data_IF_579057335357
#
_entry.id   IF_579057335357
#
_cell.length_a   1.000
_cell.length_b   1.000
_cell.length_c   1.000
_cell.angle_alpha   90.00
_cell.angle_beta   90.00
_cell.angle_gamma   90.00
#
_symmetry.space_group_name_H-M   'P 1'
#
loop_
_entity.id
_entity.type
_entity.pdbx_description
1 polymer ?
#
# COMPACT_ATOMS: atom_id res chain seq x y z
N UNK A 1 -3.41 -13.64 12.62
CA UNK A 1 -4.02 -13.00 12.50
C UNK A 1 -3.79 -11.77 11.25
N UNK A 2 -4.16 -12.03 10.05
CA UNK A 2 -4.02 -11.00 9.03
C UNK A 2 -4.51 -9.76 9.63
N UNK A 3 -3.86 -8.68 9.90
CA UNK A 3 -3.56 -7.37 10.17
C UNK A 3 -4.00 -6.74 8.72
N UNK A 4 -5.18 -6.51 8.43
CA UNK A 4 -6.27 -6.33 7.58
C UNK A 4 -5.67 -4.48 7.72
N UNK A 5 -4.60 -4.37 7.01
CA UNK A 5 -3.92 -3.23 7.04
C UNK A 5 -4.73 -1.91 6.16
N UNK A 6 -5.46 -1.09 6.19
CA UNK A 6 -6.11 -0.40 5.51
C UNK A 6 -5.34 0.89 4.75
N UNK A 7 -4.92 0.99 3.73
CA UNK A 7 -4.37 2.00 2.84
C UNK A 7 -5.04 3.47 3.13
N UNK A 8 -3.69 4.06 3.73
CA UNK A 8 -4.46 5.25 4.21
C UNK A 8 -3.47 6.25 3.11
N UNK A 9 -4.33 7.40 3.17
CA UNK A 9 -3.18 8.43 2.17
C UNK A 9 -2.32 8.92 3.33
N UNK A 10 -1.58 8.87 2.49
CA UNK A 10 -0.29 10.19 3.57
C UNK A 10 0.83 8.89 4.69
N UNK A 11 0.12 8.04 4.73
CA UNK A 11 1.27 6.71 5.63
C UNK A 11 2.17 5.87 4.80
N UNK A 12 3.18 5.49 5.77
CA UNK A 12 4.08 4.74 4.71
C UNK A 12 3.98 3.32 5.31
N UNK A 13 3.92 2.40 4.34
CA UNK A 13 3.59 0.69 4.34
C UNK A 13 5.01 -0.24 3.71
N UNK A 14 5.26 -0.99 4.47
CA UNK A 14 6.39 -1.79 4.18
C UNK A 14 5.79 -3.27 3.33
N UNK A 15 6.36 -3.05 2.33
CA UNK A 15 6.36 -4.37 1.71
C UNK A 15 7.17 -5.64 2.21
N UNK A 16 6.76 -6.66 2.27
CA UNK A 16 7.81 -7.80 3.27
C UNK A 16 8.25 -8.39 1.39
N UNK A 17 6.91 -8.89 0.95
CA UNK A 17 6.82 -9.60 -0.62
C UNK A 17 8.37 -9.01 -1.42
N UNK A 18 8.54 -7.68 -1.62
CA UNK A 18 9.47 -7.22 -2.42
C UNK A 18 10.84 -6.55 -1.32
N UNK A 19 10.41 -6.67 -0.17
CA UNK A 19 11.38 -6.14 1.19
C UNK A 19 11.25 -4.25 0.46
N UNK A 20 10.81 -3.47 0.21
CA UNK A 20 10.87 -2.33 -0.40
C UNK A 20 9.51 -1.55 0.90
N UNK A 21 10.06 -0.40 0.89
CA UNK A 21 8.87 0.69 1.52
C UNK A 21 8.46 1.88 0.40
N UNK A 22 7.07 1.96 0.70
CA UNK A 22 6.63 2.75 -0.19
C UNK A 22 5.61 3.72 0.67
N UNK A 23 4.93 4.91 -0.11
CA UNK A 23 4.10 5.68 0.62
C UNK A 23 2.62 5.38 0.30
N UNK A 24 1.36 5.45 0.44
CA UNK A 24 0.54 5.78 -0.15
C UNK A 24 -0.15 7.63 -0.47
N UNK A 25 -0.26 7.73 -1.75
CA UNK A 25 -0.15 8.99 -2.22
C UNK A 25 -1.53 8.81 -2.53
N UNK A 26 -2.45 8.45 -2.87
CA UNK A 26 -4.26 8.02 -3.51
C UNK A 26 -4.89 6.69 -3.07
N UNK A 27 -5.51 6.93 -2.40
CA UNK A 27 -6.81 6.04 -2.20
C UNK A 27 -8.25 6.10 -2.62
N UNK A 28 -8.33 5.12 -4.32
CA UNK A 28 -9.96 5.50 -4.25
C UNK A 28 -10.36 4.98 -4.14
N UNK A 29 -11.78 5.04 -3.21
CA UNK A 29 -12.65 4.06 -2.70
C UNK A 29 -13.95 3.83 -3.84
N UNK A 30 -13.82 4.48 -4.97
CA UNK A 30 -14.98 4.73 -6.00
C UNK A 30 -14.52 2.95 -6.21
N UNK A 31 -13.23 3.41 -6.87
CA UNK A 31 -12.29 1.73 -7.66
C UNK A 31 -11.98 0.66 -7.09
N UNK A 32 -11.87 1.10 -5.65
CA UNK A 32 -11.21 0.26 -4.62
C UNK A 32 -10.41 -0.34 -5.13
N UNK A 33 -9.10 1.00 -5.54
CA UNK A 33 -7.33 0.92 -5.97
C UNK A 33 -6.98 2.03 -5.16
N UNK A 34 -5.71 2.01 -4.60
CA UNK A 34 -4.83 2.01 -3.94
C UNK A 34 -3.07 2.41 -5.08
N UNK A 35 -3.08 4.02 -4.94
CA UNK A 35 -1.78 4.43 -5.47
C UNK A 35 -0.67 4.53 -4.74
N UNK A 36 0.51 4.09 -4.87
CA UNK A 36 1.64 4.21 -3.97
C UNK A 36 3.02 4.83 -4.84
N UNK A 37 3.63 5.21 -4.28
CA UNK A 37 5.07 5.71 -4.54
C UNK A 37 5.98 5.14 -3.93
N UNK A 38 7.27 4.31 -4.33
CA UNK A 38 7.51 4.00 -3.83
C UNK A 38 9.29 4.96 -3.60
N UNK A 39 9.88 4.77 -2.93
CA UNK A 39 11.16 5.53 -2.82
C UNK A 39 12.22 6.17 -3.97
N UNK A 40 11.73 5.27 -5.12
CA UNK A 40 12.72 5.69 -6.89
C UNK A 40 11.83 7.00 -6.97
N UNK A 41 10.70 7.42 -6.33
CA UNK A 41 9.89 7.67 -7.48
C UNK A 41 8.46 7.20 -8.41
N UNK A 42 8.96 6.00 -8.28
CA UNK A 42 8.20 5.03 -9.19
C UNK A 42 6.81 5.09 -8.88
N UNK A 43 5.15 5.46 -9.42
CA UNK A 43 4.29 5.36 -8.89
C UNK A 43 3.88 3.80 -9.31
N UNK A 44 2.73 3.14 -8.57
CA UNK A 44 1.87 2.34 -8.83
C UNK A 44 0.83 2.32 -7.96
N UNK A 45 -0.18 1.67 -8.87
CA UNK A 45 -2.03 1.02 -8.74
C UNK A 45 -1.88 -0.09 -7.89
N UNK A 46 -2.09 -0.59 -6.79
CA UNK A 46 -2.79 -1.85 -6.17
C UNK A 46 -3.87 -1.62 -5.57
N UNK A 47 -4.65 -2.79 -6.85
CA UNK A 47 -6.09 -2.79 -5.77
C UNK A 47 -6.21 -3.66 -4.47
N UNK A 48 -7.56 -2.62 -4.06
CA UNK A 48 -7.77 -3.41 -2.38
C UNK A 48 -7.61 -4.88 -2.38
N UNK A 49 -8.36 -5.40 -3.52
CA UNK A 49 -8.45 -6.58 -3.36
C UNK A 49 -7.35 -7.83 -3.10
N UNK A 50 -6.24 -6.98 -4.02
CA UNK A 50 -4.93 -7.57 -3.83
C UNK A 50 -4.22 -7.22 -2.64
N UNK A 51 -4.06 -6.18 -2.21
CA UNK A 51 -3.85 -5.57 -0.85
C UNK A 51 -4.34 -6.32 -0.06
N UNK A 52 -5.16 -6.79 0.32
CA UNK A 52 -5.47 -7.69 1.74
C UNK A 52 -4.52 -8.91 1.52
N UNK A 53 -4.45 -9.09 0.43
CA UNK A 53 -3.63 -10.72 0.12
C UNK A 53 -2.13 -10.13 0.14
N UNK A 54 -1.30 -9.00 0.64
CA UNK A 54 -0.03 -8.28 0.40
C UNK A 54 0.27 -8.77 1.91
N UNK A 55 1.34 -9.19 2.40
CA UNK A 55 2.33 -9.11 3.73
C UNK A 55 3.12 -7.36 3.63
N UNK A 56 2.12 -6.89 4.32
CA UNK A 56 2.20 -5.61 4.38
C UNK A 56 2.52 -5.18 6.13
N UNK A 57 3.43 -4.18 6.35
CA UNK A 57 3.41 -3.58 7.34
C UNK A 57 3.41 -2.10 7.74
N UNK A 58 2.16 -1.61 8.35
CA UNK A 58 2.88 -0.10 8.88
C UNK A 58 3.88 -0.11 9.13
N UNK A 59 4.26 0.94 8.69
CA UNK A 59 5.72 1.74 9.20
C UNK A 59 5.00 3.15 9.95
N UNK A 60 4.68 3.23 11.20
CA UNK A 60 4.77 3.98 12.40
C UNK A 60 4.75 5.77 12.26
#
# INVERSE_FOLDING_TARGET
MAEKIQPVKGKWYYRFDKGKNFTVIEVDEVKCVVRIQYLGGDTSEIPLLEWDKLELQKAE
#
